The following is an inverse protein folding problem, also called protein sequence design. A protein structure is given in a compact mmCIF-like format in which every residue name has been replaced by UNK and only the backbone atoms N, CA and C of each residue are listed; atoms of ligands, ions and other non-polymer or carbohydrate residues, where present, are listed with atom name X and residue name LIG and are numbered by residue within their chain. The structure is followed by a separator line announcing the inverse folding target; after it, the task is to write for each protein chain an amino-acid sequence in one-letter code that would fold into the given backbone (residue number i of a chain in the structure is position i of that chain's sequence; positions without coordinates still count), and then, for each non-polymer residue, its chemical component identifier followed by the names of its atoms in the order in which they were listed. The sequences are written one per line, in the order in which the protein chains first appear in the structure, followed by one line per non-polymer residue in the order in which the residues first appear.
data_IF_552373447925
#
_entry.id   IF_552373447925
#
_cell.length_a   1.000
_cell.length_b   1.000
_cell.length_c   1.000
_cell.angle_alpha   90.00
_cell.angle_beta   90.00
_cell.angle_gamma   90.00
#
_symmetry.space_group_name_H-M   'P 1'
#
loop_
_entity.id
_entity.type
_entity.pdbx_description
1 polymer ?
#
# COMPACT_ATOMS: atom_id res chain seq x y z
N UNK A 1 5.05 -34.59 6.13
CA UNK A 1 6.59 -33.51 6.46
C UNK A 1 7.11 -35.44 6.92
N UNK A 2 8.22 -35.76 7.25
CA UNK A 2 8.59 -36.95 7.90
C UNK A 2 9.47 -36.97 8.49
N UNK A 3 10.51 -35.80 8.30
CA UNK A 3 12.10 -35.48 9.30
C UNK A 3 11.39 -35.01 10.60
N UNK A 4 11.92 -35.95 11.31
CA UNK A 4 11.48 -35.48 12.66
C UNK A 4 12.41 -34.47 13.26
N UNK A 5 13.30 -33.82 12.72
CA UNK A 5 13.91 -32.68 13.02
C UNK A 5 13.26 -31.46 13.09
N UNK A 6 13.09 -31.54 11.67
CA UNK A 6 11.75 -30.41 11.14
C UNK A 6 10.57 -30.19 12.09
N UNK A 7 10.11 -31.19 12.09
CA UNK A 7 8.61 -31.24 13.59
C UNK A 7 9.24 -31.01 14.87
N UNK A 8 10.36 -30.95 15.35
CA UNK A 8 10.86 -30.72 16.55
C UNK A 8 10.76 -29.53 16.38
N UNK A 9 11.37 -28.37 15.44
CA UNK A 9 11.37 -27.21 15.37
C UNK A 9 10.20 -26.34 15.50
N UNK A 10 9.25 -27.18 14.52
CA UNK A 10 8.09 -26.23 14.81
C UNK A 10 7.27 -26.35 16.01
N UNK A 11 7.84 -27.54 16.70
CA UNK A 11 6.80 -28.43 17.72
C UNK A 11 7.43 -27.04 18.77
N UNK A 12 8.71 -26.61 18.63
CA UNK A 12 9.59 -25.69 19.80
C UNK A 12 8.62 -23.99 19.44
N UNK A 13 8.72 -23.71 18.45
CA UNK A 13 8.14 -22.33 17.73
C UNK A 13 7.02 -22.52 18.14
N UNK A 14 5.74 -23.50 18.34
CA UNK A 14 4.64 -23.15 18.90
C UNK A 14 4.49 -23.14 20.44
N UNK A 15 5.54 -23.49 20.84
CA UNK A 15 5.19 -23.95 22.26
C UNK A 15 6.25 -22.49 23.05
N UNK A 16 6.72 -21.77 22.13
CA UNK A 16 7.54 -20.62 22.57
C UNK A 16 7.04 -19.86 23.37
N UNK A 17 5.86 -19.37 23.16
CA UNK A 17 4.93 -18.47 24.19
C UNK A 17 4.50 -17.03 23.35
N UNK A 18 4.40 -15.96 23.82
CA UNK A 18 4.48 -14.98 23.43
C UNK A 18 5.09 -13.77 24.99
N UNK A 19 6.28 -13.09 24.59
CA UNK A 19 6.24 -12.22 26.21
C UNK A 19 5.55 -10.86 25.38
N UNK A 20 4.66 -10.44 26.77
CA UNK A 20 4.08 -9.62 27.01
C UNK A 20 4.67 -8.82 28.06
N UNK A 21 5.12 -7.54 27.74
CA UNK A 21 6.02 -6.95 28.74
C UNK A 21 7.43 -7.51 28.66
N UNK A 22 7.44 -7.97 30.23
CA UNK A 22 8.49 -8.98 30.92
C UNK A 22 8.03 -9.97 31.27
N UNK A 23 6.68 -10.61 31.14
CA UNK A 23 6.05 -12.15 31.48
C UNK A 23 6.13 -12.70 30.19
N UNK A 24 6.39 -13.93 30.16
CA UNK A 24 6.29 -15.03 28.82
C UNK A 24 4.99 -15.21 29.26
N UNK A 25 4.06 -15.54 28.10
CA UNK A 25 2.71 -16.46 28.22
C UNK A 25 2.29 -17.17 27.76
N UNK A 26 1.89 -18.32 27.89
CA UNK A 26 2.19 -19.24 27.24
C UNK A 26 0.56 -19.68 25.77
N UNK A 27 1.30 -20.26 24.74
CA UNK A 27 0.18 -20.06 23.77
C UNK A 27 -0.35 -21.32 24.04
N UNK A 28 -2.08 -21.26 24.32
CA UNK A 28 -2.56 -22.72 24.27
C UNK A 28 -3.19 -23.10 23.12
N UNK A 29 -3.26 -22.47 22.21
CA UNK A 29 -3.43 -22.66 20.93
C UNK A 29 -3.27 -21.83 19.94
N UNK A 30 -2.95 -22.25 18.84
CA UNK A 30 -2.41 -21.95 17.78
C UNK A 30 -1.28 -21.43 17.41
N UNK A 31 -0.58 -20.27 16.76
CA UNK A 31 0.53 -19.77 16.72
C UNK A 31 0.44 -18.02 16.90
N UNK A 32 1.65 -17.72 17.70
CA UNK A 32 1.42 -16.10 18.53
C UNK A 32 1.39 -15.25 17.08
N UNK A 33 0.27 -14.81 17.19
CA UNK A 33 0.27 -13.42 16.51
C UNK A 33 1.15 -12.74 16.03
N UNK A 34 2.00 -12.79 14.47
CA UNK A 34 2.82 -11.85 14.33
C UNK A 34 4.19 -12.65 14.79
N UNK A 35 4.62 -13.84 14.88
CA UNK A 35 5.29 -15.28 14.78
C UNK A 35 5.99 -15.19 13.36
N UNK A 36 7.16 -15.60 13.49
CA UNK A 36 8.05 -15.34 12.17
C UNK A 36 7.54 -16.71 11.39
N UNK A 37 7.13 -17.75 12.13
CA UNK A 37 7.24 -18.93 11.47
C UNK A 37 5.58 -19.02 11.25
N UNK A 38 4.79 -18.23 11.55
CA UNK A 38 3.13 -18.25 12.02
C UNK A 38 2.53 -17.91 10.33
N UNK A 39 3.25 -17.68 9.22
CA UNK A 39 3.20 -17.38 8.26
C UNK A 39 3.28 -19.19 7.09
N UNK A 40 4.21 -19.54 7.73
CA UNK A 40 4.56 -20.80 6.60
C UNK A 40 3.41 -21.96 7.39
N UNK A 41 3.30 -21.61 8.71
CA UNK A 41 2.98 -22.89 9.71
C UNK A 41 0.91 -22.66 8.78
N UNK A 42 1.05 -21.38 8.71
CA UNK A 42 -0.39 -21.30 8.24
C UNK A 42 -0.63 -21.72 6.65
N UNK A 43 0.52 -21.99 6.01
CA UNK A 43 0.29 -21.87 4.13
C UNK A 43 0.02 -23.53 4.55
N UNK A 44 1.27 -24.15 5.46
CA UNK A 44 0.70 -25.57 5.33
C UNK A 44 -0.13 -26.03 5.54
N UNK A 45 -0.99 -25.75 6.67
CA UNK A 45 -2.21 -25.94 7.60
C UNK A 45 -3.29 -25.74 6.06
N UNK A 46 -3.90 -24.87 5.52
CA UNK A 46 -4.06 -24.44 4.71
C UNK A 46 -4.06 -25.44 3.27
N UNK A 47 -2.98 -25.91 3.22
CA UNK A 47 -2.84 -26.64 1.93
C UNK A 47 -3.86 -27.26 1.76
N UNK A 48 -4.07 -28.76 2.55
CA UNK A 48 -5.46 -29.27 2.59
C UNK A 48 -6.70 -28.61 2.09
N UNK A 49 -7.11 -27.31 2.44
CA UNK A 49 -8.09 -26.16 1.55
C UNK A 49 -7.33 -26.08 0.29
N UNK A 50 -6.71 -26.02 0.07
CA UNK A 50 -6.32 -26.15 -1.36
C UNK A 50 -6.40 -27.13 -2.11
N UNK A 51 -5.63 -27.93 -1.94
CA UNK A 51 -6.25 -29.14 -2.42
C UNK A 51 -7.49 -29.58 -3.06
N UNK A 52 -8.21 -29.64 -1.89
CA UNK A 52 -9.58 -30.22 -1.82
C UNK A 52 -10.51 -29.26 -2.58
N UNK A 53 -10.18 -27.70 -2.66
CA UNK A 53 -10.47 -27.40 -3.29
C UNK A 53 -10.34 -26.87 -4.75
N UNK A 54 -9.00 -27.44 -5.39
CA UNK A 54 -8.21 -27.71 -6.48
C UNK A 54 -9.12 -29.18 -7.35
N UNK A 55 -9.01 -30.39 -6.23
CA UNK A 55 -9.59 -31.49 -6.93
C UNK A 55 -10.99 -31.27 -7.32
N UNK A 56 -11.90 -30.18 -6.77
CA UNK A 56 -13.03 -29.90 -6.77
C UNK A 56 -13.26 -28.90 -7.87
N UNK A 57 -11.79 -28.79 -9.00
CA UNK A 57 -12.26 -27.70 -9.88
C UNK A 57 -12.76 -26.10 -9.39
N UNK A 58 -12.31 -25.88 -8.59
CA UNK A 58 -12.81 -24.60 -8.15
C UNK A 58 -11.23 -23.91 -8.65
N UNK A 59 -11.81 -22.17 -9.18
CA UNK A 59 -10.95 -21.16 -9.43
C UNK A 59 -10.35 -20.51 -8.18
N UNK A 60 -9.10 -21.25 -7.62
CA UNK A 60 -9.18 -20.58 -6.20
C UNK A 60 -7.69 -19.09 -6.36
N UNK A 61 -7.51 -18.02 -5.56
CA UNK A 61 -6.61 -17.59 -5.37
C UNK A 61 -6.36 -17.52 -4.15
N UNK A 62 -5.34 -17.51 -2.85
CA UNK A 62 -4.92 -17.70 -1.52
C UNK A 62 -3.77 -16.78 -1.36
N UNK A 63 -4.24 -15.69 -0.10
CA UNK A 63 -3.40 -14.96 0.07
C UNK A 63 -3.05 -15.35 1.71
N UNK A 64 -1.91 -15.93 2.44
CA UNK A 64 -2.48 -16.15 3.60
C UNK A 64 -3.81 -16.88 4.34
N UNK A 65 -4.88 -16.06 4.73
CA UNK A 65 -5.64 -15.97 5.35
C UNK A 65 -7.28 -15.31 4.65
N UNK A 66 -6.79 -14.80 3.31
CA UNK A 66 -7.26 -14.04 2.42
C UNK A 66 -7.95 -15.16 1.34
N UNK A 67 -9.01 -15.15 0.66
CA UNK A 67 -9.14 -16.25 0.31
C UNK A 67 -10.32 -15.70 -1.52
N UNK A 68 -9.95 -16.01 -2.51
CA UNK A 68 -10.78 -15.66 -3.28
C UNK A 68 -11.04 -17.11 -4.50
N UNK A 69 -12.49 -17.26 -4.55
CA UNK A 69 -12.96 -17.90 -4.75
C UNK A 69 -13.61 -17.60 -6.83
N UNK A 70 -13.48 -18.04 -8.04
CA UNK A 70 -13.83 -17.29 -8.94
C UNK A 70 -14.52 -18.62 -9.30
N UNK A 71 -15.73 -17.98 -9.67
CA UNK A 71 -16.88 -18.42 -10.45
C UNK A 71 -17.98 -18.26 -11.11
N UNK A 72 -18.49 -18.47 -12.23
CA UNK A 72 -18.80 -18.20 -13.61
C UNK A 72 -20.73 -17.82 -13.31
N UNK A 73 -21.01 -18.09 -12.31
CA UNK A 73 -22.54 -18.03 -12.10
C UNK A 73 -22.71 -17.47 -10.69
N UNK A 74 -23.82 -16.68 -10.21
CA UNK A 74 -24.40 -16.81 -8.66
C UNK A 74 -24.31 -17.85 -8.15
N UNK A 75 -25.11 -19.06 -8.78
CA UNK A 75 -25.39 -20.27 -8.44
C UNK A 75 -24.15 -21.28 -7.57
N UNK A 76 -22.88 -21.06 -8.83
CA UNK A 76 -21.96 -21.32 -8.48
C UNK A 76 -20.74 -20.76 -7.41
N UNK A 77 -21.25 -19.73 -7.36
CA UNK A 77 -20.48 -19.24 -6.07
C UNK A 77 -21.29 -18.96 -4.69
N UNK A 78 -22.35 -19.67 -4.81
CA UNK A 78 -23.30 -19.74 -3.76
C UNK A 78 -22.67 -21.49 -3.45
N UNK A 79 -22.69 -22.44 -3.85
CA UNK A 79 -21.88 -23.78 -4.17
C UNK A 79 -20.66 -23.89 -3.21
N UNK A 80 -19.89 -22.88 -4.49
CA UNK A 80 -18.76 -23.15 -3.75
C UNK A 80 -18.41 -22.24 -2.13
N UNK A 81 -18.65 -21.51 -1.99
CA UNK A 81 -18.90 -20.92 -0.52
C UNK A 81 -19.55 -22.12 0.47
N UNK A 82 -20.34 -22.74 0.33
CA UNK A 82 -20.92 -23.87 0.93
C UNK A 82 -20.01 -25.08 1.04
N UNK A 83 -19.12 -25.40 0.18
CA UNK A 83 -18.08 -26.08 0.21
C UNK A 83 -16.70 -26.04 1.22
N UNK A 84 -16.44 -24.14 0.57
CA UNK A 84 -15.34 -23.77 1.30
C UNK A 84 -15.50 -23.67 2.20
N UNK A 85 -16.53 -23.31 3.39
CA UNK A 85 -16.92 -23.11 4.64
C UNK A 85 -17.19 -24.91 5.27
N UNK A 86 -17.66 -25.67 4.38
CA UNK A 86 -17.74 -27.02 5.21
C UNK A 86 -16.51 -27.41 5.10
N UNK A 87 -15.04 -27.42 4.15
CA UNK A 87 -14.00 -27.88 4.59
C UNK A 87 -13.46 -26.83 5.71
N UNK A 88 -13.08 -25.90 6.03
CA UNK A 88 -12.57 -24.80 6.66
C UNK A 88 -12.88 -25.67 8.09
N UNK A 89 -14.26 -25.21 8.34
CA UNK A 89 -14.66 -25.71 9.76
C UNK A 89 -15.14 -26.91 9.71
N UNK A 90 -15.30 -27.79 9.32
CA UNK A 90 -16.13 -29.49 9.48
C UNK A 90 -13.97 -29.87 9.48
N UNK A 91 -13.22 -29.98 8.57
CA UNK A 91 -12.73 -30.70 8.65
C UNK A 91 -10.94 -29.95 8.54
N UNK A 92 -10.78 -28.67 8.48
CA UNK A 92 -9.56 -27.88 9.02
C UNK A 92 -9.85 -27.16 10.97
N UNK A 93 -11.35 -27.29 11.08
CA UNK A 93 -11.71 -26.52 12.52
C UNK A 93 -11.11 -25.33 12.58
N UNK A 94 -11.23 -24.52 11.67
CA UNK A 94 -11.08 -22.87 11.67
C UNK A 94 -12.68 -22.55 11.82
N UNK A 95 -12.84 -21.39 11.72
CA UNK A 95 -13.99 -20.32 11.63
C UNK A 95 -13.60 -19.32 10.59
N UNK A 96 -14.69 -19.40 9.65
CA UNK A 96 -14.94 -18.33 8.61
C UNK A 96 -15.85 -17.56 9.19
N UNK A 97 -15.30 -15.82 9.49
CA UNK A 97 -15.78 -14.91 9.39
C UNK A 97 -16.62 -14.14 8.15
N UNK A 98 -18.07 -14.65 9.31
CA UNK A 98 -19.10 -14.37 8.33
C UNK A 98 -19.52 -13.20 7.67
N UNK A 99 -18.73 -11.69 8.59
CA UNK A 99 -18.56 -10.36 8.65
C UNK A 99 -18.36 -10.27 7.22
N UNK A 100 -16.91 -10.96 6.93
CA UNK A 100 -16.04 -10.30 5.81
C UNK A 100 -16.40 -11.58 4.51
N UNK A 101 -16.74 -12.53 4.62
CA UNK A 101 -17.04 -13.48 3.55
C UNK A 101 -18.70 -13.23 2.91
N UNK A 102 -18.49 -12.90 1.59
CA UNK A 102 -19.38 -12.67 0.61
C UNK A 102 -19.29 -12.54 -0.59
N UNK A 103 -20.21 -12.97 -1.45
CA UNK A 103 -20.27 -13.21 -2.63
C UNK A 103 -20.79 -12.06 -3.50
N UNK A 104 -19.66 -11.38 -4.22
CA UNK A 104 -19.54 -10.16 -4.94
C UNK A 104 -19.83 -10.46 -6.74
N UNK A 105 -20.49 -9.89 -7.17
CA UNK A 105 -20.44 -9.60 -8.77
C UNK A 105 -19.08 -8.61 -9.65
N UNK A 106 -18.58 -8.97 -10.48
CA UNK A 106 -17.44 -8.42 -10.85
C UNK A 106 -17.46 -7.25 -11.55
N UNK A 107 -18.45 -6.97 -11.81
CA UNK A 107 -19.27 -5.41 -12.43
C UNK A 107 -19.08 -4.40 -10.76
N UNK A 108 -19.55 -5.24 -9.52
CA UNK A 108 -19.40 -4.26 -8.59
C UNK A 108 -18.40 -3.90 -7.90
N UNK A 109 -16.83 -4.89 -8.92
CA UNK A 109 -15.42 -4.61 -8.20
C UNK A 109 -15.65 -5.34 -6.85
N UNK A 110 -14.45 -6.54 -6.68
CA UNK A 110 -13.67 -7.10 -5.91
C UNK A 110 -12.86 -6.94 -5.29
N UNK A 111 -12.82 -6.46 -3.82
CA UNK A 111 -12.07 -6.08 -3.02
C UNK A 111 -10.64 -6.95 -2.71
N UNK A 112 -9.92 -7.22 -3.14
CA UNK A 112 -8.81 -8.21 -2.45
C UNK A 112 -7.38 -7.26 -2.73
N UNK A 113 -6.30 -7.65 -1.61
CA UNK A 113 -4.87 -7.25 -1.30
C UNK A 113 -4.81 -5.84 -1.73
N UNK A 114 -6.02 -5.10 -1.16
CA UNK A 114 -5.94 -3.20 -1.34
C UNK A 114 -5.99 -3.02 -2.72
N UNK A 115 -6.46 -3.75 -3.60
CA UNK A 115 -6.78 -3.28 -5.29
C UNK A 115 -8.44 -3.82 -5.24
N UNK A 116 -8.96 -3.02 -5.83
CA UNK A 116 -10.50 -3.31 -6.01
C UNK A 116 -10.42 -3.66 -7.69
N UNK A 117 -11.09 -4.76 -8.10
CA UNK A 117 -10.71 -5.78 -9.23
C UNK A 117 -12.30 -5.79 -9.94
N UNK A 118 -12.53 -4.63 -11.09
CA UNK A 118 -13.64 -4.59 -12.08
C UNK A 118 -13.88 -5.87 -12.88
N UNK A 119 -14.99 -5.50 -13.66
CA UNK A 119 -14.36 -6.84 -14.78
C UNK A 119 -13.56 -6.01 -15.63
N UNK A 120 -13.38 -4.94 -16.01
CA UNK A 120 -12.44 -4.32 -17.36
C UNK A 120 -11.24 -4.07 -16.78
N UNK A 121 -10.83 -3.50 -15.36
CA UNK A 121 -9.82 -3.02 -15.33
C UNK A 121 -9.73 -3.29 -13.31
N UNK A 122 -8.43 -2.67 -12.64
CA UNK A 122 -8.42 -2.62 -11.27
C UNK A 122 -7.92 -1.64 -10.86
N UNK A 123 -8.29 -1.06 -9.93
CA UNK A 123 -8.01 0.50 -9.26
C UNK A 123 -7.82 0.26 -8.08
N UNK A 124 -6.80 1.35 -7.19
CA UNK A 124 -6.55 1.10 -5.85
C UNK A 124 -7.29 1.47 -4.93
N UNK A 125 -7.84 0.45 -4.01
CA UNK A 125 -9.03 0.77 -2.53
C UNK A 125 -8.46 2.33 -2.48
N UNK A 126 -9.76 3.15 -2.20
CA UNK A 126 -9.39 4.60 -1.74
C UNK A 126 -8.62 4.55 -0.11
N UNK A 127 -9.23 3.70 0.75
CA UNK A 127 -8.48 3.42 2.19
C UNK A 127 -7.10 3.80 1.86
N UNK A 128 -6.79 2.82 1.22
CA UNK A 128 -5.13 3.05 0.96
C UNK A 128 -4.43 4.00 0.45
N UNK A 129 -5.54 4.60 -0.64
CA UNK A 129 -4.88 6.06 -1.04
C UNK A 129 -5.04 6.99 0.01
N UNK A 130 -5.83 6.98 0.89
CA UNK A 130 -6.11 7.59 1.64
C UNK A 130 -5.33 7.19 3.07
N UNK A 131 -4.42 6.29 3.31
CA UNK A 131 -3.53 5.64 3.91
C UNK A 131 -2.47 6.46 3.49
N UNK A 132 -1.65 6.50 2.48
CA UNK A 132 -0.63 7.00 2.03
C UNK A 132 -0.81 8.57 2.05
N UNK A 133 -1.98 9.19 1.68
CA UNK A 133 -2.27 10.97 1.75
C UNK A 133 -2.00 11.43 3.03
N UNK A 134 -2.03 10.33 4.38
CA UNK A 134 -1.84 10.42 5.75
C UNK A 134 -0.40 10.57 6.34
N UNK A 135 0.16 9.49 5.49
CA UNK A 135 1.92 9.16 5.70
C UNK A 135 2.49 10.35 5.07
N UNK A 136 1.95 10.88 3.96
CA UNK A 136 2.77 11.34 2.85
C UNK A 136 2.53 13.09 3.75
N UNK A 137 1.17 13.67 4.05
CA UNK A 137 1.39 14.47 5.29
C UNK A 137 2.10 14.73 6.37
N UNK A 138 2.26 13.72 7.37
CA UNK A 138 2.95 13.39 8.11
C UNK A 138 4.64 14.08 8.24
N UNK A 139 4.88 13.43 6.59
CA UNK A 139 6.08 13.61 6.43
C UNK A 139 6.83 15.21 5.92
N UNK A 140 5.43 15.53 5.22
CA UNK A 140 5.37 16.66 4.80
C UNK A 140 5.01 18.02 5.56
N UNK A 141 4.88 17.86 6.49
CA UNK A 141 4.47 18.81 7.89
C UNK A 141 5.50 20.49 7.99
N UNK A 142 4.90 21.32 7.51
CA UNK A 142 5.47 22.41 7.83
C UNK A 142 6.41 22.96 8.92
N UNK A 143 6.88 22.17 10.21
CA UNK A 143 6.90 22.58 11.10
C UNK A 143 7.56 21.67 11.75
N UNK A 144 8.45 21.08 11.17
CA UNK A 144 9.51 19.48 11.02
C UNK A 144 10.63 20.23 11.32
N UNK A 145 11.17 21.20 11.37
CA UNK A 145 12.43 21.64 11.45
C UNK A 145 13.66 21.41 10.17
N UNK A 146 12.81 20.08 9.33
CA UNK A 146 13.86 19.37 8.57
C UNK A 146 13.50 20.24 6.70
N UNK A 147 15.09 20.13 6.74
CA UNK A 147 15.10 20.73 5.15
C UNK A 147 14.58 20.02 3.94
N UNK A 148 14.22 20.87 3.19
CA UNK A 148 13.43 19.61 1.33
C UNK A 148 14.07 18.21 1.20
N UNK A 149 15.52 18.49 1.25
CA UNK A 149 16.34 17.11 1.24
C UNK A 149 16.04 16.00 1.88
N UNK A 150 15.91 16.66 3.32
CA UNK A 150 15.67 15.61 4.26
C UNK A 150 14.08 14.88 4.20
N UNK A 151 13.11 15.97 3.89
CA UNK A 151 11.68 15.41 3.89
C UNK A 151 11.88 14.27 2.76
N UNK A 152 12.46 14.74 1.68
CA UNK A 152 12.54 13.92 -0.49
C UNK A 152 13.11 12.54 0.60
N UNK A 153 13.77 12.64 1.18
CA UNK A 153 14.78 11.15 1.43
C UNK A 153 13.70 10.30 2.29
N UNK A 154 13.14 10.89 3.05
CA UNK A 154 11.91 9.82 4.32
C UNK A 154 11.05 10.04 3.23
N UNK A 155 10.40 10.62 2.61
CA UNK A 155 9.43 10.29 1.08
C UNK A 155 9.43 9.07 0.31
N UNK A 156 10.59 9.36 -0.43
CA UNK A 156 11.05 8.74 -1.58
C UNK A 156 10.74 6.92 -1.13
N UNK A 157 11.12 6.64 -0.05
CA UNK A 157 11.06 4.98 0.31
C UNK A 157 9.20 5.02 0.54
N UNK A 158 8.35 5.60 0.78
CA UNK A 158 7.32 5.64 1.04
C UNK A 158 6.70 5.67 -0.44
N UNK A 159 7.16 6.33 -0.95
CA UNK A 159 6.00 6.68 -2.36
C UNK A 159 6.49 5.65 -3.28
N UNK A 160 7.91 4.93 -3.35
CA UNK A 160 8.30 3.90 -4.16
C UNK A 160 8.06 3.01 -3.85
N UNK A 161 7.83 1.81 -2.57
CA UNK A 161 6.94 1.19 -2.02
C UNK A 161 5.98 1.24 -2.46
N UNK A 162 4.78 1.99 -2.02
CA UNK A 162 4.00 2.24 -2.26
C UNK A 162 2.92 2.21 -4.17
N UNK A 163 4.28 2.74 -5.02
CA UNK A 163 4.14 2.58 -6.53
C UNK A 163 4.56 1.22 -7.14
N UNK A 164 5.51 0.80 -6.55
CA UNK A 164 5.68 -0.63 -6.34
C UNK A 164 4.95 -2.06 -5.70
N UNK A 165 3.90 -1.68 -5.31
CA UNK A 165 3.37 -2.81 -4.54
C UNK A 165 1.70 -2.37 -5.19
N UNK A 166 0.97 -1.33 -5.95
CA UNK A 166 -0.05 -1.13 -7.14
C UNK A 166 0.15 -0.71 -8.04
N UNK A 167 1.29 -0.47 -9.02
CA UNK A 167 1.42 -0.94 -10.47
C UNK A 167 0.82 -1.81 -11.47
N UNK A 168 0.27 -2.89 -10.21
CA UNK A 168 -0.42 -4.15 -11.11
C UNK A 168 -2.08 -3.42 -11.29
N UNK A 169 -2.42 -2.77 -10.44
CA UNK A 169 -3.14 -1.57 -11.02
C UNK A 169 -3.36 -1.13 -11.69
N UNK A 170 -4.90 -0.83 -12.75
CA UNK A 170 -4.51 0.75 -13.50
C UNK A 170 -4.93 2.00 -12.83
N UNK A 171 -3.62 2.41 -12.41
CA UNK A 171 -3.66 3.80 -11.59
C UNK A 171 -3.14 4.47 -11.68
N UNK A 172 -2.32 4.44 -13.32
CA UNK A 172 -1.66 5.95 -13.78
C UNK A 172 -2.27 7.45 -13.38
N UNK A 173 -3.53 7.43 -13.63
CA UNK A 173 -4.25 8.88 -13.36
C UNK A 173 -4.13 8.92 -11.86
N UNK A 174 -4.42 8.35 -11.01
CA UNK A 174 -4.22 8.02 -9.78
C UNK A 174 -3.04 8.14 -8.76
N UNK A 175 -1.74 8.37 -9.73
CA UNK A 175 -0.41 8.65 -9.82
C UNK A 175 -0.18 9.98 -9.96
N UNK A 176 -0.79 10.20 -11.12
CA UNK A 176 -0.38 11.58 -11.27
C UNK A 176 -0.96 12.47 -10.65
N UNK A 177 -1.99 12.37 -9.94
CA UNK A 177 -2.68 13.11 -9.17
C UNK A 177 -1.70 13.76 -8.17
N UNK A 178 -1.58 12.28 -7.26
CA UNK A 178 -0.62 12.12 -6.51
C UNK A 178 0.61 13.22 -6.26
N UNK A 179 1.02 12.69 -7.27
CA UNK A 179 2.67 13.63 -7.66
C UNK A 179 2.56 14.79 -8.00
N UNK A 180 1.03 15.61 -8.47
CA UNK A 180 0.88 17.02 -8.67
C UNK A 180 0.50 17.42 -7.20
N UNK A 181 -0.17 16.75 -6.48
CA UNK A 181 -0.54 17.29 -5.17
C UNK A 181 0.76 17.24 -4.08
N UNK A 182 1.39 16.15 -4.29
CA UNK A 182 3.16 16.07 -3.36
C UNK A 182 3.92 17.46 -3.51
N UNK A 183 3.75 17.65 -5.17
CA UNK A 183 4.79 18.23 -5.00
C UNK A 183 4.46 20.44 -4.95
N UNK A 184 2.64 20.14 -4.91
CA UNK A 184 2.13 21.45 -3.88
C UNK A 184 2.88 21.43 -2.98
N UNK A 185 2.76 20.36 -1.87
CA UNK A 185 3.06 20.43 -0.56
C UNK A 185 4.36 20.93 -0.16
N UNK A 186 5.22 20.04 -0.64
CA UNK A 186 6.63 20.46 -1.36
C UNK A 186 7.37 21.74 -1.35
N UNK A 187 6.37 22.47 -2.57
CA UNK A 187 6.63 23.70 -3.20
C UNK A 187 6.02 24.92 -1.92
N UNK A 188 4.68 24.27 -0.57
CA UNK A 188 4.86 25.07 0.27
C UNK A 188 5.80 25.09 1.49
N UNK A 189 6.47 23.76 1.47
CA UNK A 189 7.27 23.99 2.47
C UNK A 189 8.64 24.45 1.94
N UNK A 190 8.96 24.27 0.94
CA UNK A 190 10.35 25.58 0.43
C UNK A 190 9.55 26.89 0.73
N UNK A 191 9.05 27.22 0.39
CA UNK A 191 8.45 28.19 0.14
C UNK A 191 8.50 29.48 1.77
N UNK A 192 8.04 28.30 2.88
CA UNK A 192 8.10 28.68 4.34
C UNK A 192 9.72 28.26 4.78
N UNK A 193 10.67 27.45 4.53
CA UNK A 193 11.67 27.62 4.51
C UNK A 193 12.42 28.91 4.13
N UNK A 194 11.59 29.78 2.84
CA UNK A 194 12.75 30.77 2.52
C UNK A 194 12.12 31.77 3.24
N UNK A 195 11.26 31.85 4.07
CA UNK A 195 10.59 32.62 5.10
C UNK A 195 10.41 34.27 4.38
N UNK A 196 11.23 34.82 3.64
CA UNK A 196 11.04 35.95 3.15
C UNK A 196 10.77 36.28 1.78
N UNK A 197 9.78 36.51 1.09
CA UNK A 197 9.90 36.87 -0.78
C UNK A 197 10.83 36.83 -1.51
N UNK A 198 12.14 38.03 -1.02
CA UNK A 198 13.57 38.05 -1.70
C UNK A 198 14.02 36.87 -1.62
N UNK A 199 13.98 35.45 -0.99
CA UNK A 199 14.81 34.16 -1.11
C UNK A 199 13.92 33.67 -2.58
N UNK A 200 12.98 33.63 -2.92
CA UNK A 200 11.52 33.48 -3.98
C UNK A 200 12.46 34.40 -5.26
N UNK A 201 12.64 35.51 -4.84
CA UNK A 201 12.46 36.30 -6.02
C UNK A 201 14.45 36.38 -6.70
N UNK A 202 15.08 36.21 -5.48
CA UNK A 202 16.75 35.50 -5.96
C UNK A 202 16.45 34.75 -6.67
N UNK A 203 16.03 33.41 -6.33
CA UNK A 203 15.80 32.01 -7.00
C UNK A 203 15.10 32.41 -8.48
N UNK A 204 13.89 32.97 -8.93
CA UNK A 204 13.37 33.51 -10.28
C UNK A 204 14.89 34.37 -10.84
N UNK A 205 15.63 35.37 -10.36
CA UNK A 205 16.55 35.96 -11.13
C UNK A 205 17.82 35.03 -11.30
N UNK A 206 17.78 33.95 -10.90
CA UNK A 206 19.14 32.62 -11.08
C UNK A 206 18.65 32.04 -12.07
N UNK A 207 17.25 31.73 -12.12
CA UNK A 207 16.68 31.29 -13.82
C UNK A 207 16.40 32.30 -14.66
N UNK A 208 16.76 33.06 -14.75
CA UNK A 208 17.07 34.50 -15.77
C UNK A 208 15.62 34.91 -15.78
N UNK A 209 14.52 35.19 -14.72
CA UNK A 209 13.72 35.92 -14.88
C UNK A 209 14.12 37.28 -14.40
N UNK A 210 13.38 38.16 -15.18
CA UNK A 210 13.42 39.36 -14.68
C UNK A 210 12.19 40.37 -14.15
N UNK A 211 12.68 40.90 -12.80
CA UNK A 211 11.64 42.12 -12.53
C UNK A 211 11.01 43.48 -13.27
N UNK A 212 9.79 43.55 -12.82
CA UNK A 212 9.38 43.01 -11.51
C UNK A 212 8.86 41.82 -10.90
N UNK A 213 8.68 41.48 -9.83
CA UNK A 213 8.06 39.92 -9.44
C UNK A 213 6.72 40.61 -8.45
N UNK A 214 5.65 39.69 -8.62
CA UNK A 214 4.35 40.12 -7.89
C UNK A 214 4.90 39.51 -7.09
N UNK A 215 4.14 40.19 -5.53
CA UNK A 215 4.60 39.76 -4.19
C UNK A 215 3.87 38.52 -3.97
N UNK A 216 4.37 38.03 -3.13
CA UNK A 216 3.38 36.99 -1.95
C UNK A 216 3.39 36.51 -1.07
N UNK A 217 2.49 36.50 -0.12
CA UNK A 217 2.37 35.97 1.20
C UNK A 217 3.00 35.13 1.32
N UNK A 218 4.18 34.47 1.78
CA UNK A 218 5.20 33.00 2.16
C UNK A 218 4.42 32.17 3.27
N UNK A 219 3.31 33.23 3.99
CA UNK A 219 2.84 32.44 5.42
C UNK A 219 1.84 31.43 5.14
N UNK A 220 1.15 31.40 3.52
CA UNK A 220 -0.13 31.40 3.30
C UNK A 220 0.18 29.61 2.09
N UNK A 221 -0.42 28.84 2.68
CA UNK A 221 0.03 27.71 1.58
C UNK A 221 -0.32 27.39 0.21
N UNK A 222 -1.19 28.96 -0.09
CA UNK A 222 -1.97 28.37 -1.16
C UNK A 222 -0.88 29.20 -2.29
N UNK A 223 0.05 30.10 -1.94
CA UNK A 223 0.75 30.95 -2.19
C UNK A 223 1.83 29.79 -3.05
N UNK A 224 1.95 28.46 -2.80
CA UNK A 224 2.30 27.35 -3.65
C UNK A 224 1.86 27.39 -4.81
N UNK A 225 0.49 27.37 -4.99
CA UNK A 225 -0.16 27.35 -6.53
C UNK A 225 -0.12 28.89 -7.24
N UNK A 226 0.54 29.56 -6.57
CA UNK A 226 1.07 31.08 -7.82
C UNK A 226 1.87 30.64 -8.82
N UNK A 227 2.02 31.18 -9.54
CA UNK A 227 2.99 31.41 -10.97
C UNK A 227 4.17 31.86 -10.97
N UNK A 228 4.86 32.39 -10.15
CA UNK A 228 6.02 32.65 -9.65
C UNK A 228 6.68 31.13 -8.86
N UNK A 229 5.53 30.38 -7.93
CA UNK A 229 6.24 29.73 -6.96
C UNK A 229 6.37 28.80 -8.04
N UNK A 230 5.10 28.24 -9.16
CA UNK A 230 5.64 27.66 -10.13
C UNK A 230 6.88 27.60 -11.00
N UNK A 231 7.01 28.76 -11.51
CA UNK A 231 8.07 29.43 -12.13
C UNK A 231 9.94 29.10 -11.35
N UNK A 232 9.79 29.13 -9.91
CA UNK A 232 10.81 29.37 -9.22
C UNK A 232 10.91 27.64 -9.00
N UNK A 233 9.90 26.65 -8.83
CA UNK A 233 10.44 25.17 -8.25
C UNK A 233 9.30 24.84 -9.66
N UNK A 234 9.63 24.29 -11.02
CA UNK A 234 8.86 24.15 -11.96
C UNK A 234 8.72 22.39 -11.75
N UNK A 235 8.62 21.67 -12.33
CA UNK A 235 8.07 19.90 -12.11
C UNK A 235 9.05 19.58 -12.37
N UNK A 236 9.99 19.87 -13.20
CA UNK A 236 11.47 19.06 -13.42
C UNK A 236 12.57 19.30 -12.51
N UNK A 237 12.57 20.09 -11.75
CA UNK A 237 13.20 20.78 -10.37
C UNK A 237 13.30 19.61 -9.63
N UNK A 238 11.97 18.90 -9.51
CA UNK A 238 11.73 17.87 -8.32
C UNK A 238 12.89 16.71 -8.78
N UNK A 239 13.14 16.26 -10.00
CA UNK A 239 13.71 15.27 -10.68
C UNK A 239 15.20 15.84 -10.44
N UNK A 240 15.66 16.82 -10.19
CA UNK A 240 16.86 17.21 -9.95
C UNK A 240 16.96 17.04 -8.67
N UNK A 241 16.10 17.28 -7.44
CA UNK A 241 16.57 16.85 -5.91
C UNK A 241 15.99 15.91 -5.19
N UNK A 242 15.88 14.97 -6.49
CA UNK A 242 15.91 13.18 -6.41
C UNK A 242 14.64 13.23 -5.59
N UNK A 243 13.82 13.65 -5.83
CA UNK A 243 11.84 12.97 -5.78
C UNK A 243 11.85 12.24 -6.90
N UNK A 244 11.19 10.71 -6.59
CA UNK A 244 10.70 9.92 -6.95
C UNK A 244 9.74 10.13 -7.96
N UNK A 245 9.55 9.93 -9.11
CA UNK A 245 9.06 9.85 -10.00
C UNK A 245 8.08 8.96 -10.22
N UNK A 246 5.97 9.60 -9.35
CA UNK A 246 5.37 8.31 -9.81
C UNK A 246 5.16 8.38 -10.80
N UNK A 247 4.91 9.92 -11.55
CA UNK A 247 4.28 9.05 -13.14
C UNK A 247 5.17 8.37 -13.93
N UNK A 248 6.51 8.32 -14.29
CA UNK A 248 7.41 7.63 -14.71
C UNK A 248 6.63 6.15 -14.49
N UNK A 249 6.24 5.48 -13.45
CA UNK A 249 5.64 4.16 -13.18
C UNK A 249 4.81 3.51 -14.32
N UNK A 250 5.10 2.44 -14.28
CA UNK A 250 4.45 1.61 -15.71
C UNK A 250 3.38 1.13 -14.91
N UNK A 251 2.28 1.15 -14.94
CA UNK A 251 0.87 0.33 -14.01
C UNK A 251 -0.01 -0.58 -15.53
N UNK A 252 -0.18 -1.39 -14.48
CA UNK A 252 -1.28 -2.51 -15.54
C UNK A 252 -0.53 -3.44 -15.83
N UNK A 253 0.57 -3.89 -15.36
CA UNK A 253 1.95 -4.70 -15.46
C UNK A 253 1.62 -5.61 -14.86
N UNK A 254 1.57 -6.62 -14.75
CA UNK A 254 1.71 -7.64 -13.98
C UNK A 254 3.56 -7.67 -13.70
N UNK A 255 4.03 -8.17 -12.62
CA UNK A 255 5.32 -8.46 -12.71
C UNK A 255 5.68 -9.68 -13.60
N UNK A 256 6.58 -9.68 -14.43
CA UNK A 256 7.16 -11.15 -14.81
C UNK A 256 7.43 -12.20 -13.19
N UNK A 257 6.84 -13.10 -13.23
CA UNK A 257 7.11 -14.26 -12.30
C UNK A 257 8.78 -14.67 -12.46
N UNK A 258 9.48 -14.53 -11.13
CA UNK A 258 10.76 -14.22 -10.73
C UNK A 258 10.53 -16.21 -10.17
#
# INVERSE_FOLDING_TARGET
MADGSILNLIRMFLKSGVMVGYQLEATETGSPQGGVISPLISNVYLDAFDQEMMRRKHRIVRYADDILILCGSKAAAENALKVATKVLEQDLKLTVNQNKTHIAHSGEGVKFLGVEILSSYTRIQEKKLNALKAKVKRITKRNRGTNLEGVIRELNPVIRGFANYFRIANCSRELKRLTGWMRRRLRCLQLKQWKKPAKLHRRLKQLGYKPPFKYIKMRSWRNACSPLSHLAMPNNWFNEIKLFNLEGVKTGVLAPYC
#
